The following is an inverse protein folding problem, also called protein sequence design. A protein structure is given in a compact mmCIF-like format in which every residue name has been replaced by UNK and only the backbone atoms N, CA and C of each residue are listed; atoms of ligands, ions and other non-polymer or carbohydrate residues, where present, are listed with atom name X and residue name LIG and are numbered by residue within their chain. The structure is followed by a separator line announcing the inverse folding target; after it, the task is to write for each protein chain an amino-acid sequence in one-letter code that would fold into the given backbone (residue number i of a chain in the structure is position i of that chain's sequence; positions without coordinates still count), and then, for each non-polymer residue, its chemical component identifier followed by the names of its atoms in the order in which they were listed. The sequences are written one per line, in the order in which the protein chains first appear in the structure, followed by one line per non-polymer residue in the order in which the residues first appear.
data_IF_403561888180
#
_entry.id   IF_403561888180
#
_cell.length_a   1.000
_cell.length_b   1.000
_cell.length_c   1.000
_cell.angle_alpha   90.00
_cell.angle_beta   90.00
_cell.angle_gamma   90.00
#
_symmetry.space_group_name_H-M   'P 1'
#
loop_
_entity.id
_entity.type
_entity.pdbx_description
1 polymer ?
#
# COMPACT_ATOMS: atom_id res chain seq x y z
N UNK A 1 37.22 -2.26 -2.62
CA UNK A 1 36.11 -1.23 -3.36
C UNK A 1 36.20 -1.89 -4.83
N UNK A 2 34.97 -2.28 -5.26
CA UNK A 2 34.91 -3.12 -6.32
C UNK A 2 34.41 -1.12 -6.98
N UNK A 3 35.22 -0.98 -8.17
CA UNK A 3 34.60 0.32 -8.95
C UNK A 3 33.58 -0.46 -9.98
N UNK A 4 32.02 0.20 -9.62
CA UNK A 4 31.23 -0.09 -10.83
C UNK A 4 31.49 0.49 -12.11
N UNK A 5 31.66 -0.18 -13.31
CA UNK A 5 31.92 -0.17 -14.57
C UNK A 5 30.65 0.43 -15.07
N UNK A 6 31.04 1.56 -15.83
CA UNK A 6 30.14 2.42 -16.57
C UNK A 6 29.52 1.75 -17.54
N UNK A 7 28.21 1.94 -17.81
CA UNK A 7 27.06 1.02 -18.56
C UNK A 7 27.21 0.32 -19.51
N UNK A 8 28.40 1.36 -20.84
CA UNK A 8 28.76 0.67 -22.38
C UNK A 8 29.62 -0.07 -22.20
N UNK A 9 30.60 -0.73 -20.85
CA UNK A 9 30.62 -1.75 -20.98
C UNK A 9 30.08 -2.95 -20.32
N UNK A 10 28.78 -2.89 -19.66
CA UNK A 10 28.17 -4.14 -19.13
C UNK A 10 27.39 -4.21 -21.16
N UNK A 11 26.94 -3.23 -21.67
CA UNK A 11 26.48 -3.35 -22.58
C UNK A 11 27.27 -4.45 -23.71
N UNK A 12 28.60 -3.91 -23.86
CA UNK A 12 29.97 -4.92 -24.81
C UNK A 12 30.18 -6.20 -23.67
N UNK A 13 30.01 -6.56 -23.00
CA UNK A 13 30.04 -7.71 -22.10
C UNK A 13 28.39 -8.62 -21.98
N UNK A 14 27.43 -8.03 -22.07
CA UNK A 14 26.33 -8.41 -23.19
C UNK A 14 26.38 -9.08 -24.48
N UNK A 15 27.18 -8.68 -25.26
CA UNK A 15 26.81 -8.75 -26.92
C UNK A 15 28.12 -9.42 -26.88
N UNK A 16 29.03 -10.04 -26.19
CA UNK A 16 30.01 -10.79 -26.55
C UNK A 16 29.62 -11.80 -25.80
N UNK A 17 28.53 -12.32 -24.80
CA UNK A 17 27.92 -13.34 -24.16
C UNK A 17 26.99 -14.09 -24.61
N UNK A 18 26.10 -12.91 -25.54
CA UNK A 18 24.81 -13.17 -27.14
C UNK A 18 25.17 -14.08 -27.94
N UNK A 19 26.54 -14.05 -28.30
CA UNK A 19 27.23 -14.43 -29.05
C UNK A 19 27.42 -16.16 -29.03
N UNK A 20 27.82 -16.69 -27.47
CA UNK A 20 27.37 -18.07 -27.25
C UNK A 20 26.75 -18.41 -26.70
N UNK A 21 25.23 -18.09 -27.15
CA UNK A 21 23.85 -18.10 -26.23
C UNK A 21 23.70 -19.98 -26.62
N UNK A 22 23.84 -20.56 -25.26
CA UNK A 22 23.84 -21.92 -25.13
C UNK A 22 22.36 -22.29 -25.23
N UNK A 23 21.99 -20.95 -24.56
CA UNK A 23 20.15 -21.49 -24.10
C UNK A 23 19.69 -21.04 -25.56
N UNK A 24 19.86 -20.51 -26.56
CA UNK A 24 19.41 -21.25 -27.99
C UNK A 24 19.20 -23.00 -28.44
N UNK A 25 19.72 -23.48 -27.87
CA UNK A 25 20.06 -24.97 -27.63
C UNK A 25 19.03 -25.66 -26.77
N UNK A 26 18.16 -24.88 -25.94
CA UNK A 26 17.33 -25.62 -25.13
C UNK A 26 16.14 -25.82 -26.34
N UNK A 27 15.76 -27.55 -25.59
CA UNK A 27 14.53 -27.51 -27.10
C UNK A 27 13.00 -27.08 -25.93
N UNK A 28 12.60 -26.58 -27.08
CA UNK A 28 11.46 -26.46 -26.98
C UNK A 28 10.22 -27.62 -26.37
N UNK A 29 9.55 -27.59 -25.07
CA UNK A 29 9.13 -28.78 -25.19
C UNK A 29 7.62 -28.27 -25.64
N UNK A 30 7.30 -28.79 -26.75
CA UNK A 30 6.25 -28.17 -27.31
C UNK A 30 4.67 -29.62 -27.26
N UNK A 31 5.27 -30.52 -27.05
CA UNK A 31 4.27 -31.49 -26.63
C UNK A 31 3.74 -31.40 -24.70
N UNK A 32 4.68 -30.18 -24.23
CA UNK A 32 4.47 -29.56 -22.81
C UNK A 32 3.36 -28.76 -22.57
N UNK A 33 3.24 -28.25 -23.81
CA UNK A 33 2.26 -26.90 -23.88
C UNK A 33 0.87 -27.37 -24.42
N UNK A 34 -0.16 -26.82 -23.16
CA UNK A 34 -1.38 -26.81 -23.74
C UNK A 34 -1.33 -25.15 -23.78
N UNK A 35 -2.60 -24.94 -24.93
CA UNK A 35 -3.14 -24.08 -24.87
C UNK A 35 -3.93 -23.33 -24.50
N UNK A 36 -3.69 -22.74 -23.09
CA UNK A 36 -5.32 -22.32 -22.56
C UNK A 36 -6.11 -21.54 -22.99
N UNK A 37 -7.12 -21.74 -23.39
CA UNK A 37 -8.32 -21.33 -23.60
C UNK A 37 -8.79 -20.14 -22.88
N UNK A 38 -8.32 -18.62 -23.36
CA UNK A 38 -8.85 -17.27 -22.58
C UNK A 38 -9.23 -17.50 -21.04
N UNK A 39 -8.87 -17.43 -20.24
CA UNK A 39 -9.18 -17.13 -18.88
C UNK A 39 -8.74 -15.59 -18.22
N UNK A 40 -9.03 -14.79 -19.47
CA UNK A 40 -8.64 -13.23 -19.07
C UNK A 40 -10.66 -12.48 -18.70
N UNK A 41 -10.39 -11.80 -17.74
CA UNK A 41 -11.46 -10.82 -17.48
C UNK A 41 -11.58 -9.23 -16.94
N UNK A 42 -11.88 -8.66 -17.79
CA UNK A 42 -11.75 -7.08 -17.49
C UNK A 42 -12.73 -6.58 -16.85
N UNK A 43 -12.64 -6.04 -15.91
CA UNK A 43 -13.61 -5.23 -14.88
C UNK A 43 -13.40 -3.84 -15.32
N UNK A 44 -14.62 -3.09 -15.32
CA UNK A 44 -14.73 -1.87 -15.53
C UNK A 44 -15.31 -1.61 -13.69
N UNK A 45 -14.46 -0.73 -13.49
CA UNK A 45 -14.75 -0.21 -12.07
C UNK A 45 -15.34 0.88 -12.09
N UNK A 46 -15.82 1.60 -12.98
CA UNK A 46 -16.59 2.82 -13.13
C UNK A 46 -15.06 4.09 -12.87
N UNK A 47 -14.42 4.30 -12.09
CA UNK A 47 -13.47 5.24 -12.34
C UNK A 47 -11.82 4.69 -12.31
N UNK A 48 -10.84 6.26 -12.00
CA UNK A 48 -9.61 5.79 -12.11
C UNK A 48 -9.06 4.85 -11.22
N UNK A 49 -8.14 3.63 -11.82
CA UNK A 49 -7.97 2.46 -10.37
C UNK A 49 -7.01 3.40 -9.68
N UNK A 50 -6.51 3.60 -8.49
CA UNK A 50 -5.06 3.94 -7.74
C UNK A 50 -5.00 3.16 -6.94
N UNK A 51 -5.90 2.09 -6.08
CA UNK A 51 -5.47 1.09 -5.02
C UNK A 51 -6.09 -0.16 -5.78
N UNK A 52 -5.21 -0.78 -5.71
CA UNK A 52 -5.90 -2.43 -6.23
C UNK A 52 -4.78 -3.53 -5.56
N UNK A 53 -5.30 -4.48 -5.14
CA UNK A 53 -4.84 -5.64 -3.99
C UNK A 53 -5.90 -6.61 -3.70
N UNK A 54 -5.11 -8.06 -4.22
CA UNK A 54 -5.88 -9.10 -3.48
C UNK A 54 -6.01 -9.47 -1.78
N UNK A 55 -7.31 -9.78 -1.36
CA UNK A 55 -7.40 -10.15 -0.03
C UNK A 55 -6.21 -11.59 0.36
N UNK A 56 -5.82 -11.58 0.93
CA UNK A 56 -4.57 -12.15 1.49
C UNK A 56 -5.48 -13.52 2.65
N UNK A 57 -5.18 -15.12 1.90
CA UNK A 57 -6.21 -15.81 2.37
C UNK A 57 -5.45 -16.83 2.79
N UNK A 58 -5.07 -17.39 4.35
CA UNK A 58 -4.39 -18.08 4.72
C UNK A 58 -4.72 -19.78 4.12
N UNK A 59 -3.49 -20.50 3.46
CA UNK A 59 -3.24 -21.71 3.02
C UNK A 59 -4.39 -22.91 3.84
N UNK A 60 -4.55 -22.65 4.89
CA UNK A 60 -5.86 -23.85 5.49
C UNK A 60 -6.90 -23.24 5.09
N UNK A 61 -7.60 -22.24 4.38
CA UNK A 61 -8.77 -22.08 3.78
C UNK A 61 -8.74 -22.38 2.45
N UNK A 62 -10.11 -22.98 2.76
CA UNK A 62 -10.03 -24.29 1.13
C UNK A 62 -11.45 -23.76 0.30
N UNK A 63 -11.83 -22.19 0.43
CA UNK A 63 -13.20 -22.02 -0.25
C UNK A 63 -12.22 -21.28 -1.60
N UNK A 64 -13.34 -21.38 -2.32
CA UNK A 64 -12.32 -21.33 -3.96
C UNK A 64 -12.59 -19.59 -4.29
N UNK A 65 -13.63 -19.15 -3.39
CA UNK A 65 -13.80 -17.73 -3.64
C UNK A 65 -12.89 -16.68 -2.97
N UNK A 66 -12.20 -16.25 -4.44
CA UNK A 66 -10.48 -15.18 -3.88
C UNK A 66 -11.55 -13.81 -4.23
N UNK A 67 -11.09 -12.69 -3.45
CA UNK A 67 -11.43 -11.47 -3.43
C UNK A 67 -10.46 -9.98 -4.15
N UNK A 68 -10.70 -9.25 -4.62
CA UNK A 68 -10.39 -8.39 -5.16
C UNK A 68 -10.71 -7.00 -4.80
N UNK A 69 -9.79 -6.04 -4.56
CA UNK A 69 -10.03 -4.88 -3.69
C UNK A 69 -9.86 -4.02 -4.70
N UNK A 70 -10.38 -2.85 -5.26
CA UNK A 70 -10.19 -1.84 -6.26
C UNK A 70 -10.82 -0.10 -5.66
N UNK A 71 -9.97 0.59 -5.64
CA UNK A 71 -10.02 1.87 -5.14
C UNK A 71 -9.65 3.12 -6.13
N UNK A 72 -10.02 4.19 -5.96
CA UNK A 72 -9.45 5.36 -6.50
C UNK A 72 -10.00 6.78 -6.92
N UNK A 73 -10.23 7.31 -8.21
CA UNK A 73 -11.35 8.54 -7.78
C UNK A 73 -12.83 7.67 -8.61
N UNK A 74 -13.55 8.40 -8.00
CA UNK A 74 -15.36 7.93 -8.84
C UNK A 74 -15.39 8.47 -10.02
N UNK A 75 -14.37 9.42 -11.30
CA UNK A 75 -14.18 9.57 -12.51
C UNK A 75 -13.35 8.93 -13.54
N UNK A 76 -13.02 8.91 -14.45
CA UNK A 76 -11.93 8.36 -15.32
C UNK A 76 -11.23 9.77 -16.09
N UNK A 77 -11.74 11.01 -15.77
CA UNK A 77 -11.25 12.37 -15.61
C UNK A 77 -10.22 13.03 -15.15
N UNK A 78 -10.74 12.44 -13.39
CA UNK A 78 -9.58 12.98 -12.21
C UNK A 78 -8.42 12.73 -12.00
N UNK A 79 -7.13 13.77 -12.14
CA UNK A 79 -5.82 12.52 -12.01
C UNK A 79 -5.35 13.37 -11.33
N UNK A 80 -5.52 14.16 -9.63
CA UNK A 80 -4.83 14.96 -9.07
C UNK A 80 -3.55 14.21 -8.08
N UNK A 81 -2.54 15.00 -7.72
CA UNK A 81 -1.54 14.96 -7.06
C UNK A 81 -1.82 14.60 -5.74
N UNK A 82 -1.19 14.07 -4.51
CA UNK A 82 -1.74 13.87 -3.51
C UNK A 82 -1.50 15.36 -2.85
N UNK A 83 -2.66 15.58 -1.92
CA UNK A 83 -2.86 16.73 -1.15
C UNK A 83 -2.89 17.89 -2.19
N UNK A 84 -3.16 18.08 -3.77
CA UNK A 84 -3.48 19.65 -4.65
C UNK A 84 -4.88 19.44 -4.65
N UNK A 85 -6.29 18.54 -4.58
CA UNK A 85 -7.24 18.97 -3.78
C UNK A 85 -7.30 20.64 -3.54
N UNK A 86 -8.36 21.46 -3.65
CA UNK A 86 -9.15 21.96 -2.43
C UNK A 86 -10.42 21.20 -2.08
N UNK A 87 -11.10 20.47 -2.15
CA UNK A 87 -11.99 19.98 -1.69
C UNK A 87 -11.93 19.19 -1.01
N UNK A 88 -11.00 18.76 0.20
CA UNK A 88 -10.65 17.81 0.75
C UNK A 88 -11.13 17.23 1.34
N UNK A 89 -12.55 17.92 2.39
CA UNK A 89 -13.54 17.15 3.23
C UNK A 89 -14.71 16.84 2.78
N UNK A 90 -14.39 15.33 3.13
CA UNK A 90 -16.28 14.79 2.40
C UNK A 90 -16.79 14.63 1.50
N UNK A 91 -15.20 14.13 0.64
CA UNK A 91 -15.51 13.63 -0.58
C UNK A 91 -16.39 12.25 -0.92
N UNK A 92 -17.45 11.81 -1.29
CA UNK A 92 -18.01 10.84 -1.43
C UNK A 92 -17.25 9.80 -2.22
N UNK A 93 -16.73 8.41 -2.14
CA UNK A 93 -15.85 7.61 -2.67
C UNK A 93 -16.39 6.30 -2.38
N UNK A 94 -15.87 5.18 -2.86
CA UNK A 94 -16.00 3.90 -2.55
C UNK A 94 -14.66 3.25 -2.85
N UNK A 95 -14.58 1.91 -2.06
CA UNK A 95 -13.74 1.10 -2.39
C UNK A 95 -14.46 -0.62 -2.63
N UNK A 96 -14.36 -0.87 -4.05
CA UNK A 96 -14.79 -2.05 -4.69
C UNK A 96 -14.51 -3.25 -3.96
N UNK A 97 -14.86 -4.35 -3.69
CA UNK A 97 -14.44 -5.53 -3.64
C UNK A 97 -15.39 -6.70 -4.63
N UNK A 98 -14.20 -7.41 -5.33
CA UNK A 98 -15.08 -8.02 -6.23
C UNK A 98 -14.51 -9.66 -5.99
N UNK A 99 -15.38 -10.61 -5.92
CA UNK A 99 -15.35 -11.80 -5.96
C UNK A 99 -14.95 -12.28 -7.28
N UNK A 100 -14.14 -13.18 -7.37
CA UNK A 100 -13.90 -14.24 -8.39
C UNK A 100 -13.31 -15.50 -7.89
N UNK A 101 -12.81 -16.69 -8.10
CA UNK A 101 -12.84 -17.88 -7.90
C UNK A 101 -11.29 -18.25 -8.60
N UNK A 102 -11.15 -19.55 -7.29
CA UNK A 102 -9.27 -19.97 -7.56
C UNK A 102 -9.40 -21.06 -8.97
N UNK A 103 -9.09 -20.12 -10.01
CA UNK A 103 -8.48 -20.80 -11.14
C UNK A 103 -8.66 -22.45 -11.83
N UNK A 104 -9.97 -22.90 -11.80
CA UNK A 104 -10.91 -23.96 -12.15
C UNK A 104 -12.07 -24.11 -12.15
N UNK A 105 -13.18 -22.98 -12.57
CA UNK A 105 -14.05 -23.27 -13.22
C UNK A 105 -14.48 -21.49 -13.66
N UNK A 106 -14.77 -21.69 -14.82
CA UNK A 106 -15.15 -20.59 -15.73
C UNK A 106 -16.23 -19.54 -14.82
N UNK A 107 -16.07 -18.72 -14.43
CA UNK A 107 -16.44 -17.65 -13.42
C UNK A 107 -16.35 -16.36 -14.68
N UNK A 108 -17.87 -15.56 -13.84
CA UNK A 108 -17.39 -14.32 -13.84
C UNK A 108 -17.27 -13.16 -12.58
N UNK A 109 -16.41 -12.64 -12.58
CA UNK A 109 -15.99 -11.72 -11.56
C UNK A 109 -17.39 -10.74 -11.27
N UNK A 110 -17.44 -10.72 -9.64
CA UNK A 110 -19.22 -9.86 -9.30
C UNK A 110 -18.36 -9.13 -8.40
N UNK A 111 -19.17 -8.00 -8.77
CA UNK A 111 -19.04 -6.66 -7.52
C UNK A 111 -19.95 -7.57 -6.14
N UNK A 112 -19.28 -7.64 -5.11
CA UNK A 112 -19.90 -8.55 -4.02
C UNK A 112 -20.04 -7.44 -2.90
N UNK A 113 -19.12 -7.14 -2.55
CA UNK A 113 -19.61 -5.11 -1.52
C UNK A 113 -18.61 -4.39 -2.21
N UNK A 114 -19.53 -2.75 -1.76
CA UNK A 114 -19.09 -1.75 -1.86
C UNK A 114 -18.92 -0.82 -0.64
N UNK A 115 -17.76 -0.53 -0.53
CA UNK A 115 -17.42 0.07 1.40
C UNK A 115 -17.40 1.91 0.68
N UNK A 116 -18.42 2.57 1.13
CA UNK A 116 -19.01 3.81 0.81
C UNK A 116 -18.20 4.59 1.97
N UNK A 117 -17.87 5.37 1.59
CA UNK A 117 -17.06 6.45 2.77
C UNK A 117 -17.12 7.77 2.28
N UNK A 118 -16.52 8.84 3.22
CA UNK A 118 -16.60 10.73 2.65
C UNK A 118 -14.92 10.68 2.52
N UNK A 119 -14.24 9.82 3.23
CA UNK A 119 -12.57 10.02 3.82
C UNK A 119 -11.89 10.74 2.33
N UNK A 120 -12.37 10.91 1.35
CA UNK A 120 -11.81 11.26 -0.18
C UNK A 120 -11.38 10.78 -1.12
N UNK A 121 -10.47 10.94 -2.15
CA UNK A 121 -10.02 9.87 -2.97
C UNK A 121 -8.65 9.05 -2.34
N UNK A 122 -9.04 7.66 -2.77
CA UNK A 122 -7.87 6.57 -2.31
C UNK A 122 -6.95 6.48 -3.34
N UNK A 123 -5.71 7.31 -2.38
CA UNK A 123 -4.64 6.87 -3.73
C UNK A 123 -3.50 5.96 -3.37
N UNK A 124 -4.29 4.62 -2.51
CA UNK A 124 -3.27 3.36 -2.40
C UNK A 124 -3.83 2.96 -1.26
N UNK A 125 -3.58 1.24 -1.14
CA UNK A 125 -4.01 0.74 -0.17
C UNK A 125 -3.76 -0.57 -0.30
N UNK A 126 -3.05 -0.88 1.13
CA UNK A 126 -2.49 -2.44 1.25
C UNK A 126 -3.15 -3.53 2.23
N UNK A 127 -3.69 -4.62 1.63
CA UNK A 127 -4.13 -5.42 2.70
C UNK A 127 -3.00 -6.19 3.86
N UNK A 128 -3.16 -6.13 5.23
CA UNK A 128 -2.61 -6.70 5.73
C UNK A 128 -1.92 -8.24 5.90
N UNK A 129 -1.00 -8.64 5.47
CA UNK A 129 -0.56 -9.80 5.03
C UNK A 129 -0.56 -11.48 5.88
N UNK A 130 -1.07 -10.76 7.10
CA UNK A 130 -1.30 -11.83 8.59
C UNK A 130 -2.30 -12.04 8.47
N UNK A 131 -3.29 -13.29 8.46
CA UNK A 131 -4.44 -13.97 8.30
C UNK A 131 -5.29 -13.24 9.31
N UNK A 132 -5.71 -12.00 8.96
CA UNK A 132 -7.55 -11.94 9.87
C UNK A 132 -8.17 -12.57 9.23
N UNK A 133 -8.67 -12.96 8.11
CA UNK A 133 -9.40 -13.60 7.69
C UNK A 133 -9.94 -14.78 8.30
N UNK A 134 -11.10 -14.97 8.14
CA UNK A 134 -12.19 -15.85 9.00
C UNK A 134 -13.51 -15.89 8.93
N UNK A 135 -14.45 -17.32 9.57
CA UNK A 135 -15.66 -16.58 8.85
C UNK A 135 -16.40 -15.44 8.94
N UNK A 136 -15.95 -14.26 9.91
CA UNK A 136 -16.57 -12.99 10.13
C UNK A 136 -16.04 -12.12 9.54
N UNK A 137 -14.80 -11.67 9.03
CA UNK A 137 -13.89 -10.79 8.52
C UNK A 137 -12.95 -11.48 7.51
N UNK A 138 -13.16 -10.38 5.84
CA UNK A 138 -12.27 -10.54 5.25
C UNK A 138 -10.38 -10.41 5.51
N UNK A 139 -10.37 -9.22 6.21
CA UNK A 139 -8.87 -9.01 6.60
C UNK A 139 -8.99 -7.84 7.37
N UNK A 140 -8.10 -7.00 7.24
CA UNK A 140 -7.34 -5.47 7.56
C UNK A 140 -6.79 -4.75 6.57
N UNK A 141 -7.46 -3.71 5.79
CA UNK A 141 -6.99 -2.99 4.84
C UNK A 141 -6.68 -1.66 5.30
N UNK A 142 -5.54 -0.96 5.44
CA UNK A 142 -4.78 -0.18 5.41
C UNK A 142 -5.20 1.11 4.08
N UNK A 143 -5.87 2.36 4.03
CA UNK A 143 -6.44 3.03 3.07
C UNK A 143 -5.75 4.34 3.26
N UNK A 144 -4.84 4.67 2.45
CA UNK A 144 -4.23 6.20 2.52
C UNK A 144 -5.14 7.21 1.11
N UNK A 145 -5.57 8.28 1.78
CA UNK A 145 -6.21 9.33 1.20
C UNK A 145 -5.65 9.94 0.81
N UNK A 146 -6.32 10.87 -0.26
CA UNK A 146 -5.73 12.21 -0.87
C UNK A 146 -5.68 13.32 0.24
N UNK A 147 -5.69 13.29 1.75
CA UNK A 147 -6.09 13.85 2.77
C UNK A 147 -4.26 13.92 3.19
N UNK A 148 -3.57 12.87 3.06
CA UNK A 148 -2.01 12.46 3.95
C UNK A 148 -2.85 11.43 4.56
N UNK A 149 -3.90 11.13 4.99
CA UNK A 149 -4.30 9.94 6.42
C UNK A 149 -4.42 8.75 5.92
N UNK A 150 -3.67 7.64 6.58
CA UNK A 150 -3.60 6.29 6.52
C UNK A 150 -4.72 6.30 7.17
N UNK A 151 -6.25 5.10 6.68
CA UNK A 151 -7.33 4.63 7.99
C UNK A 151 -6.97 3.22 7.68
N UNK A 152 -7.19 2.71 8.73
CA UNK A 152 -7.41 0.94 9.01
C UNK A 152 -8.80 0.51 8.65
N UNK A 153 -9.33 -0.55 7.77
CA UNK A 153 -10.93 -1.01 8.09
C UNK A 153 -10.66 -2.58 8.45
N UNK A 154 -11.71 -3.18 9.56
CA UNK A 154 -11.78 -4.15 9.59
C UNK A 154 -12.67 -4.62 8.80
N UNK A 155 -12.71 -5.45 7.04
CA UNK A 155 -13.51 -5.53 6.23
C UNK A 155 -14.41 -6.61 6.49
N UNK A 156 -15.57 -6.66 6.79
CA UNK A 156 -16.06 -8.52 7.12
C UNK A 156 -16.14 -9.00 6.15
N UNK A 157 -16.77 -10.34 6.38
CA UNK A 157 -16.95 -11.44 5.49
C UNK A 157 -18.14 -11.14 4.65
N UNK A 158 -18.96 -10.76 3.53
CA UNK A 158 -19.91 -10.61 2.66
C UNK A 158 -20.92 -11.63 3.02
N UNK A 159 -20.71 -12.88 3.26
CA UNK A 159 -21.40 -14.06 3.49
C UNK A 159 -21.71 -13.83 5.35
N UNK A 160 -20.91 -13.62 5.56
CA UNK A 160 -21.14 -12.94 7.52
C UNK A 160 -22.35 -11.80 7.47
N UNK A 161 -22.68 -11.45 7.10
CA UNK A 161 -23.18 -9.76 7.25
C UNK A 161 -24.54 -10.53 5.91
N UNK A 162 -24.19 -10.74 5.04
CA UNK A 162 -25.77 -11.23 4.44
C UNK A 162 -26.54 -12.33 5.60
N UNK A 163 -25.67 -13.22 5.52
CA UNK A 163 -26.55 -14.10 7.28
C UNK A 163 -26.87 -13.34 8.54
N UNK A 164 -26.07 -12.61 8.78
CA UNK A 164 -27.15 -11.88 9.92
C UNK A 164 -28.15 -10.63 9.30
N UNK A 165 -27.61 -10.14 8.17
CA UNK A 165 -29.05 -9.01 7.82
C UNK A 165 -30.27 -9.60 6.42
N UNK A 166 -30.02 -11.24 6.63
CA UNK A 166 -31.13 -12.43 5.93
C UNK A 166 -31.39 -11.34 4.32
N UNK A 167 -29.99 -11.12 4.15
CA UNK A 167 -29.89 -10.60 2.37
C UNK A 167 -30.03 -11.65 1.75
N UNK A 168 -29.99 -11.79 0.08
CA UNK A 168 -30.22 -12.66 -0.61
C UNK A 168 -28.54 -12.70 -0.75
N UNK A 169 -27.99 -14.26 -1.19
CA UNK A 169 -26.48 -14.62 -1.45
C UNK A 169 -25.89 -13.53 -3.02
N UNK A 170 -26.83 -13.19 -3.87
CA UNK A 170 -26.19 -12.02 -5.04
C UNK A 170 -26.46 -11.01 -4.87
N UNK A 171 -26.77 -10.12 -4.01
CA UNK A 171 -26.46 -8.61 -3.87
C UNK A 171 -25.61 -8.50 -3.39
N UNK A 172 -25.34 -6.93 -4.01
CA UNK A 172 -24.01 -6.36 -4.15
C UNK A 172 -24.12 -5.80 -2.49
N UNK A 173 -23.21 -6.03 -1.81
CA UNK A 173 -23.60 -5.17 -0.57
C UNK A 173 -22.76 -3.98 -0.34
N UNK A 174 -24.00 -3.05 0.48
CA UNK A 174 -23.29 -1.47 0.19
C UNK A 174 -23.21 -1.35 1.83
N UNK A 175 -21.79 -0.99 2.46
CA UNK A 175 -21.39 -0.71 3.64
C UNK A 175 -21.06 0.85 3.89
N UNK A 176 -21.73 1.48 4.50
CA UNK A 176 -21.47 3.17 4.97
C UNK A 176 -20.08 2.74 5.91
N UNK A 177 -19.08 3.42 5.46
CA UNK A 177 -18.14 3.44 6.69
C UNK A 177 -17.80 4.55 7.19
N UNK A 178 -18.38 5.21 8.14
CA UNK A 178 -18.22 6.76 8.64
C UNK A 178 -17.55 7.13 9.97
N UNK A 179 -16.65 6.04 10.34
CA UNK A 179 -15.90 6.09 10.91
C UNK A 179 -14.66 4.80 10.36
N UNK A 180 -13.58 5.32 10.48
CA UNK A 180 -12.36 4.01 10.28
C UNK A 180 -12.05 3.58 12.02
N UNK A 181 -11.42 2.09 11.74
CA UNK A 181 -10.90 1.16 12.76
C UNK A 181 -9.79 1.98 13.98
N UNK A 182 -9.15 2.50 13.04
CA UNK A 182 -7.57 3.15 13.04
C UNK A 182 -7.34 4.32 12.20
N UNK A 183 -7.26 5.54 12.56
CA UNK A 183 -6.51 6.56 12.36
C UNK A 183 -5.26 6.94 12.41
N UNK A 184 -4.49 6.67 10.95
CA UNK A 184 -2.87 7.64 11.41
C UNK A 184 -2.92 8.77 10.94
N UNK A 185 -2.54 9.19 11.52
CA UNK A 185 -2.25 10.72 11.52
C UNK A 185 -1.42 11.59 11.79
N UNK A 186 -0.51 12.64 11.32
CA UNK A 186 0.56 13.36 11.41
C UNK A 186 1.11 14.58 12.09
N UNK A 187 0.29 14.89 12.83
CA UNK A 187 0.16 16.60 13.33
C UNK A 187 0.45 17.05 11.64
N UNK A 188 -0.31 18.35 11.94
CA UNK A 188 -0.69 19.30 10.95
C UNK A 188 -0.19 18.87 9.76
N UNK A 189 -1.70 17.70 8.77
CA UNK A 189 -2.18 17.10 7.98
C UNK A 189 -1.49 17.51 6.44
N UNK A 190 -1.52 19.04 6.65
CA UNK A 190 -1.60 19.84 5.40
C UNK A 190 -0.48 19.87 5.11
N UNK A 191 0.48 20.16 6.29
CA UNK A 191 2.01 20.65 5.99
C UNK A 191 2.88 19.16 6.05
N UNK A 192 2.26 18.44 6.29
CA UNK A 192 3.14 16.92 6.49
C UNK A 192 2.57 15.78 6.13
N UNK A 193 1.94 15.54 4.80
CA UNK A 193 1.03 14.24 4.15
C UNK A 193 2.36 12.98 4.50
N UNK A 194 1.35 11.75 4.74
CA UNK A 194 1.98 10.43 4.07
C UNK A 194 1.92 10.07 3.21
N UNK A 195 3.12 9.80 2.23
CA UNK A 195 2.66 9.50 1.09
C UNK A 195 3.58 8.44 0.30
N UNK A 196 3.46 7.29 1.32
CA UNK A 196 3.55 5.79 0.97
C UNK A 196 3.83 4.98 2.78
N UNK A 197 3.15 3.95 2.52
CA UNK A 197 3.08 3.35 3.56
C UNK A 197 3.76 1.85 2.78
N UNK A 198 4.00 1.09 3.93
CA UNK A 198 4.01 -0.14 4.17
C UNK A 198 3.95 -0.95 5.35
N UNK A 199 3.33 -3.05 5.41
CA UNK A 199 2.84 -3.40 6.56
C UNK A 199 4.34 -4.01 6.73
N UNK A 200 4.47 -3.64 7.92
CA UNK A 200 6.31 -4.46 8.85
C UNK A 200 5.41 -5.52 9.66
N UNK A 201 4.78 -6.62 8.88
CA UNK A 201 4.62 -7.76 9.83
C UNK A 201 2.73 -7.47 9.57
N UNK A 202 2.47 -7.97 10.43
CA UNK A 202 0.67 -7.63 11.66
C UNK A 202 0.78 -6.55 12.49
N UNK A 203 1.97 -6.28 13.00
CA UNK A 203 2.08 -5.09 14.06
C UNK A 203 2.20 -3.85 13.33
N UNK A 204 2.82 -3.93 12.67
CA UNK A 204 3.22 -2.43 12.26
C UNK A 204 3.44 -1.50 10.77
N UNK A 205 3.20 -0.67 10.80
CA UNK A 205 3.10 0.04 9.27
C UNK A 205 4.05 1.17 9.22
N UNK A 206 5.15 1.32 8.18
CA UNK A 206 6.14 2.68 8.02
C UNK A 206 5.19 3.09 7.52
N UNK A 207 5.29 4.61 7.49
CA UNK A 207 4.77 5.56 6.36
C UNK A 207 6.24 6.36 5.96
N UNK A 208 6.40 6.86 4.80
CA UNK A 208 6.81 7.94 4.19
C UNK A 208 6.37 9.33 4.36
N UNK A 209 6.99 10.39 4.49
CA UNK A 209 5.90 11.57 4.20
C UNK A 209 6.59 12.29 3.47
N UNK A 210 6.26 13.87 3.13
CA UNK A 210 6.54 14.78 2.36
C UNK A 210 7.81 15.53 3.11
N UNK A 211 7.91 15.82 4.13
CA UNK A 211 9.25 16.30 5.04
C UNK A 211 10.41 15.25 5.07
N UNK A 212 10.59 13.93 4.44
CA UNK A 212 11.69 13.26 4.38
C UNK A 212 11.66 12.23 5.53
N UNK A 213 10.57 11.89 6.68
CA UNK A 213 10.65 11.56 7.57
C UNK A 213 10.13 10.13 7.40
N UNK A 214 10.64 8.67 7.69
CA UNK A 214 10.19 7.74 7.82
C UNK A 214 9.61 7.86 9.59
N UNK A 215 8.31 7.21 10.03
CA UNK A 215 7.70 7.07 10.97
C UNK A 215 7.09 5.68 11.16
N UNK A 216 6.85 4.97 11.81
CA UNK A 216 6.32 3.89 12.34
C UNK A 216 5.32 4.07 13.28
N UNK A 217 4.43 2.76 12.70
CA UNK A 217 3.37 2.99 14.33
C UNK A 217 3.23 1.41 14.49
N UNK A 218 2.96 1.03 15.61
CA UNK A 218 2.33 0.47 16.18
C UNK A 218 0.76 -0.12 15.44
N UNK A 219 0.23 -0.93 14.95
CA UNK A 219 -1.18 -0.64 14.76
C UNK A 219 -2.30 -1.66 15.66
N UNK A 220 -1.22 -2.63 15.99
CA UNK A 220 -1.92 -3.86 16.89
C UNK A 220 -2.00 -3.45 17.97
N UNK A 221 -1.67 -2.90 18.88
CA UNK A 221 -2.26 -2.65 20.57
C UNK A 221 -3.38 -1.43 20.39
N UNK A 222 -3.10 -0.59 19.32
CA UNK A 222 -4.44 0.39 18.60
C UNK A 222 -5.45 -0.48 18.59
N UNK A 223 -5.44 -1.57 17.65
CA UNK A 223 -6.52 -2.22 16.99
C UNK A 223 -7.26 -2.99 17.62
N UNK A 224 -6.79 -3.67 19.03
CA UNK A 224 -7.32 -4.25 19.84
C UNK A 224 -7.92 -3.18 20.75
N UNK A 225 -7.99 -2.31 20.87
CA UNK A 225 -9.08 -0.98 21.70
C UNK A 225 -10.24 -1.45 21.40
N UNK A 226 -11.09 -1.15 22.36
CA UNK A 226 -12.65 -1.46 22.03
C UNK A 226 -13.30 -0.56 21.04
N UNK A 227 -12.77 0.88 21.16
CA UNK A 227 -13.15 2.02 20.15
C UNK A 227 -12.18 2.27 18.91
N UNK A 228 -12.63 3.14 18.10
CA UNK A 228 -12.26 3.63 16.71
C UNK A 228 -10.95 4.79 17.65
N UNK A 229 -9.76 4.72 17.37
CA UNK A 229 -9.03 5.86 18.03
C UNK A 229 -8.22 6.05 16.94
N UNK A 230 -7.70 7.42 17.49
CA UNK A 230 -6.09 8.29 16.52
C UNK A 230 -4.89 7.62 17.00
N UNK A 231 -4.29 6.66 16.52
CA UNK A 231 -2.57 5.98 16.97
C UNK A 231 -1.60 7.10 17.28
N UNK A 232 -0.67 7.22 17.83
CA UNK A 232 0.34 8.00 17.92
C UNK A 232 1.21 6.95 17.56
N UNK A 233 2.11 7.98 16.76
CA UNK A 233 3.04 7.35 15.88
C UNK A 233 4.32 6.31 17.14
N UNK A 234 4.68 5.68 16.65
CA UNK A 234 6.07 4.95 18.01
C UNK A 234 6.62 5.71 17.62
N UNK A 235 7.37 6.00 16.61
CA UNK A 235 9.09 6.31 16.71
C UNK A 235 8.71 6.96 15.34
N UNK A 236 10.01 7.95 15.07
CA UNK A 236 10.59 8.31 13.77
C UNK A 236 11.87 7.40 13.27
N UNK A 237 11.94 6.82 12.87
CA UNK A 237 13.41 6.16 12.31
C UNK A 237 14.14 7.43 11.91
N UNK A 238 13.99 8.24 11.13
CA UNK A 238 14.83 9.18 10.48
C UNK A 238 14.61 10.31 9.31
N UNK A 239 14.92 11.25 9.31
CA UNK A 239 14.42 12.05 8.68
C UNK A 239 15.77 12.30 7.19
N UNK A 240 15.20 13.14 6.12
CA UNK A 240 16.06 13.34 5.08
C UNK A 240 16.00 15.07 5.55
N UNK A 241 17.12 15.66 4.70
CA UNK A 241 17.42 16.99 5.38
C UNK A 241 17.57 17.70 3.56
N UNK A 242 17.46 18.82 3.05
CA UNK A 242 18.25 19.12 2.23
C UNK A 242 18.87 20.27 3.02
N UNK A 243 20.26 20.70 2.72
CA UNK A 243 20.84 21.74 3.81
C UNK A 243 21.12 22.47 2.19
N UNK A 244 20.64 24.23 2.09
CA UNK A 244 20.56 24.38 1.23
C UNK A 244 22.06 25.61 0.90
N UNK A 245 22.65 25.56 2.27
CA UNK A 245 23.55 26.52 1.48
C UNK A 245 24.97 25.68 1.40
N UNK A 246 25.05 24.53 1.99
CA UNK A 246 25.91 23.49 1.05
C UNK A 246 25.29 22.54 0.39
N UNK A 247 24.68 22.95 -0.54
CA UNK A 247 23.41 21.90 -1.57
C UNK A 247 23.83 20.21 -1.30
N UNK A 248 23.64 20.19 0.22
CA UNK A 248 23.83 18.58 0.38
C UNK A 248 22.71 17.67 1.33
N UNK A 249 22.10 16.57 0.94
CA UNK A 249 21.49 15.95 1.60
C UNK A 249 22.14 15.40 3.00
N UNK A 250 21.37 15.25 3.80
CA UNK A 250 21.86 15.19 5.13
C UNK A 250 20.45 14.09 5.80
N UNK A 251 20.65 12.96 6.57
CA UNK A 251 19.95 11.61 7.69
C UNK A 251 20.29 12.25 8.79
N UNK A 252 19.02 12.51 9.46
CA UNK A 252 18.99 12.87 10.81
C UNK A 252 18.80 11.55 11.45
N UNK A 253 19.35 11.15 12.38
CA UNK A 253 18.34 9.93 13.25
C UNK A 253 19.03 10.16 14.76
N UNK A 254 18.66 9.36 15.33
CA UNK A 254 18.48 9.31 16.90
C UNK A 254 17.25 9.90 17.08
N UNK A 255 16.15 10.17 16.56
CA UNK A 255 14.88 10.85 17.53
C UNK A 255 14.58 9.76 18.80
N UNK A 256 14.35 10.32 19.78
CA UNK A 256 13.42 10.13 20.91
C UNK A 256 12.16 9.37 20.26
N UNK A 257 11.47 8.40 20.66
CA UNK A 257 9.81 7.94 20.35
C UNK A 257 9.52 8.88 20.74
N UNK A 258 8.80 10.09 19.50
CA UNK A 258 8.32 11.13 19.97
C UNK A 258 6.95 10.94 19.82
N UNK A 259 6.09 11.06 20.65
CA UNK A 259 4.26 10.77 20.46
C UNK A 259 4.31 12.21 19.47
N UNK A 260 4.84 12.72 19.18
CA UNK A 260 4.70 14.09 18.05
C UNK A 260 5.68 13.86 17.07
N UNK A 261 5.53 14.26 15.85
CA UNK A 261 6.56 14.20 14.99
C UNK A 261 7.32 15.55 14.77
N UNK A 262 8.44 15.80 14.48
CA UNK A 262 9.01 17.00 14.69
C UNK A 262 8.27 18.02 14.07
N UNK A 263 7.73 19.08 14.69
CA UNK A 263 7.83 20.37 13.69
C UNK A 263 8.44 20.69 12.89
N UNK A 264 8.06 20.73 11.78
CA UNK A 264 8.83 21.27 10.84
C UNK A 264 8.05 22.97 10.10
N UNK A 265 8.73 23.63 9.92
CA UNK A 265 7.70 24.84 8.96
C UNK A 265 7.62 23.95 8.00
N UNK A 266 5.74 24.38 7.26
CA UNK A 266 5.25 23.73 6.29
C UNK A 266 6.21 24.58 5.08
N UNK A 267 6.83 26.04 5.14
CA UNK A 267 6.91 26.52 3.67
C UNK A 267 8.43 25.81 3.73
N UNK A 268 9.08 25.50 4.27
CA UNK A 268 10.93 25.00 4.09
C UNK A 268 10.31 23.18 3.39
N UNK A 269 9.19 22.89 3.84
CA UNK A 269 8.93 21.31 3.28
C UNK A 269 7.88 21.77 1.97
N UNK A 270 7.45 22.94 1.95
CA UNK A 270 6.80 23.25 0.28
C UNK A 270 7.86 23.70 -0.57
N UNK A 271 9.00 24.06 -0.14
CA UNK A 271 9.80 24.70 -1.00
C UNK A 271 11.37 23.52 -1.63
N UNK A 272 10.97 22.64 -0.45
CA UNK A 272 12.15 21.29 -0.71
C UNK A 272 11.34 20.08 -1.31
N UNK A 273 10.71 20.16 -2.12
CA UNK A 273 9.61 18.77 -2.56
C UNK A 273 11.13 17.59 -2.87
N UNK A 274 11.67 17.94 -3.30
CA UNK A 274 13.45 16.82 -3.40
C UNK A 274 13.80 15.94 -2.40
N UNK A 275 13.12 16.07 -1.05
CA UNK A 275 13.25 15.38 -0.02
C UNK A 275 12.32 14.14 0.11
N UNK A 276 11.14 14.13 -0.51
CA UNK A 276 9.78 13.66 -0.23
C UNK A 276 10.22 12.48 -0.55
N UNK A 277 9.56 11.30 0.64
CA UNK A 277 10.07 9.73 0.19
C UNK A 277 8.48 9.06 -0.32
N UNK A 278 8.38 8.54 -1.17
CA UNK A 278 7.87 7.97 -1.99
C UNK A 278 7.57 6.56 -2.48
N UNK A 279 8.47 5.70 -1.76
CA UNK A 279 8.69 4.23 -1.70
C UNK A 279 9.03 4.17 -0.28
N UNK A 280 8.23 2.58 0.14
CA UNK A 280 9.08 1.89 1.40
C UNK A 280 8.78 0.66 0.77
N UNK A 281 9.41 -0.34 1.52
CA UNK A 281 9.28 -1.71 1.44
C UNK A 281 9.66 -2.46 2.82
N UNK A 282 9.17 -2.83 3.50
CA UNK A 282 10.01 -3.97 4.45
C UNK A 282 10.38 -5.65 3.34
N UNK A 283 11.26 -5.83 4.18
CA UNK A 283 11.97 -7.31 3.88
C UNK A 283 11.20 -8.49 4.01
N UNK A 284 10.31 -8.88 3.33
CA UNK A 284 9.68 -10.18 3.33
C UNK A 284 10.20 -11.28 3.82
N UNK A 285 11.28 -11.36 3.94
CA UNK A 285 11.93 -12.67 4.17
C UNK A 285 11.87 -12.74 5.93
N UNK A 286 11.77 -13.72 6.51
CA UNK A 286 11.39 -14.10 7.82
C UNK A 286 13.03 -13.85 8.18
N UNK A 287 14.31 -13.80 8.19
CA UNK A 287 15.93 -14.22 8.71
C UNK A 287 16.18 -12.07 8.37
N UNK A 288 15.45 -11.61 7.76
CA UNK A 288 15.32 -10.02 7.72
C UNK A 288 14.56 -9.30 7.53
N UNK A 289 13.07 -9.71 8.45
CA UNK A 289 12.15 -8.69 8.32
C UNK A 289 12.21 -7.87 9.25
N UNK A 290 12.95 -7.65 9.66
CA UNK A 290 13.43 -6.35 10.80
C UNK A 290 13.88 -5.14 9.59
N UNK A 291 14.54 -5.40 8.12
CA UNK A 291 14.74 -4.26 7.65
C UNK A 291 13.91 -3.69 6.61
N UNK A 292 13.85 -2.51 6.54
CA UNK A 292 13.12 -1.64 5.69
C UNK A 292 13.76 -0.93 4.93
N UNK A 293 13.68 -0.47 3.57
CA UNK A 293 14.10 0.31 2.32
C UNK A 293 13.32 1.52 2.60
N UNK A 294 13.39 2.36 2.07
CA UNK A 294 12.64 3.60 1.91
C UNK A 294 14.00 4.60 0.59
N UNK A 295 12.90 5.04 -0.43
CA UNK A 295 13.42 5.87 -1.72
C UNK A 295 12.12 7.12 -1.44
N UNK A 296 13.31 8.02 -2.72
CA UNK A 296 11.99 9.27 -2.54
C UNK A 296 12.56 9.84 -3.77
N UNK A 297 12.05 11.86 -4.21
CA UNK A 297 12.66 12.53 -5.10
C UNK A 297 13.86 12.65 -5.14
N UNK A 298 14.94 12.57 -3.76
CA UNK A 298 16.11 12.55 -4.26
C UNK A 298 17.20 11.79 -4.96
N UNK A 299 16.53 10.38 -5.39
CA UNK A 299 17.20 9.58 -5.49
C UNK A 299 17.95 9.12 -4.81
N UNK A 300 17.92 9.05 -3.49
CA UNK A 300 18.36 8.26 -2.69
C UNK A 300 17.52 7.22 -2.12
N UNK A 301 18.25 6.21 -2.01
CA UNK A 301 17.82 4.83 -0.87
C UNK A 301 18.59 4.50 0.30
N UNK A 302 17.73 4.42 1.62
CA UNK A 302 18.11 4.17 2.55
C UNK A 302 17.61 2.88 2.99
N UNK A 303 18.76 1.50 3.58
CA UNK A 303 18.31 1.03 3.97
C UNK A 303 18.45 0.59 5.60
N UNK A 304 17.71 0.50 6.52
CA UNK A 304 17.35 0.91 8.07
C UNK A 304 16.85 -0.40 8.73
N UNK A 305 17.86 -0.98 9.78
CA UNK A 305 17.69 -2.30 10.12
C UNK A 305 17.08 -1.50 11.81
N UNK A 306 15.69 -2.18 11.81
CA UNK A 306 14.82 -1.17 13.01
C UNK A 306 14.69 -2.04 14.12
N UNK A 307 15.75 -3.15 14.41
CA UNK A 307 15.89 -4.19 15.52
C UNK A 307 14.54 -4.46 16.09
N UNK A 308 13.57 -4.87 15.34
CA UNK A 308 12.32 -5.38 15.94
C UNK A 308 12.00 -6.69 15.54
#
# INVERSE_FOLDING_TARGET
MASTKPITEYSKLYDRHSVRNDYQKVPLLEDEWAVVKDQAHIINAGGSIWGLDFVPKPSSDKRSDQYLAIGGYNTTTEHHLLCEDLDVENRLNAIQIWKCKSLTSSFTPTLDMCILHDFGVVVDFKWCLFSVYDNKKLGILAAMFNNGIVQLFVVPQPQYVRKKHQLAPQDTLYIKASQARLELKLPNTKENSILCFAWGGYRKLACGTRSGSIVIWDVLESLLQKKGIISPAECTLYELIFDDESKSFKYKDGFQPKTTPADRDYLNVLQNPIIALHKIAWNPNKNACGWVASGGAAGLCRLEYTGL
#
